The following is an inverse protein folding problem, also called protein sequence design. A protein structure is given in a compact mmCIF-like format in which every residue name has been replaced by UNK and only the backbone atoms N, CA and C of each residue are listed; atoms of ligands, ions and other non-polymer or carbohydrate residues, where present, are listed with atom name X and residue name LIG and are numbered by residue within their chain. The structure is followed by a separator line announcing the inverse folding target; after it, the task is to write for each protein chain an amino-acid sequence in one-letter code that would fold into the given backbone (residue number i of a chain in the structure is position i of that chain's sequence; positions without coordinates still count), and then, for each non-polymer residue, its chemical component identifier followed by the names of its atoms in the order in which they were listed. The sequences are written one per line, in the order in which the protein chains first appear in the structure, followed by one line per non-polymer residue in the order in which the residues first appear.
data_IF_948848079032
#
_entry.id   IF_948848079032
#
_cell.length_a   1.000
_cell.length_b   1.000
_cell.length_c   1.000
_cell.angle_alpha   90.00
_cell.angle_beta   90.00
_cell.angle_gamma   90.00
#
_symmetry.space_group_name_H-M   'P 1'
#
loop_
_entity.id
_entity.type
_entity.pdbx_description
1 polymer ?
#
# COMPACT_ATOMS: atom_id res chain seq x y z
N UNK A 1 28.64 -0.92 -17.77
CA UNK A 1 28.08 -0.71 -16.12
C UNK A 1 28.67 1.32 -16.15
N UNK A 2 29.58 1.51 -17.07
CA UNK A 2 30.08 3.23 -16.70
C UNK A 2 29.59 4.42 -17.46
N UNK A 3 28.45 3.75 -18.08
CA UNK A 3 27.88 4.94 -19.26
C UNK A 3 26.16 5.62 -17.82
N UNK A 4 26.18 4.94 -16.62
CA UNK A 4 25.27 5.65 -16.07
C UNK A 4 25.79 6.05 -14.69
N UNK A 5 27.23 5.92 -14.98
CA UNK A 5 27.99 6.85 -13.78
C UNK A 5 28.64 8.17 -14.43
N UNK A 6 28.65 8.70 -15.98
CA UNK A 6 28.84 9.45 -16.66
C UNK A 6 27.82 10.09 -16.75
N UNK A 7 26.59 9.87 -16.47
CA UNK A 7 25.21 10.75 -16.27
C UNK A 7 25.31 11.69 -15.17
N UNK A 8 25.29 10.56 -13.73
CA UNK A 8 25.39 10.86 -12.55
C UNK A 8 26.27 11.99 -12.22
N UNK A 9 27.85 12.37 -13.12
CA UNK A 9 28.77 13.20 -12.51
C UNK A 9 27.82 14.62 -12.96
N UNK A 10 27.15 15.20 -14.14
CA UNK A 10 27.11 15.75 -14.89
C UNK A 10 25.76 17.18 -14.28
N UNK A 11 25.10 16.26 -13.67
CA UNK A 11 24.06 17.13 -12.42
C UNK A 11 23.66 16.22 -11.12
N UNK A 12 24.59 16.17 -10.54
CA UNK A 12 24.59 15.30 -9.02
C UNK A 12 23.11 15.21 -8.12
N UNK A 13 22.71 16.34 -8.44
CA UNK A 13 21.71 16.74 -7.42
C UNK A 13 20.18 16.64 -8.16
N UNK A 14 19.96 16.87 -9.27
CA UNK A 14 18.82 16.61 -10.22
C UNK A 14 18.64 14.40 -9.89
N UNK A 15 19.50 13.86 -10.56
CA UNK A 15 19.49 12.13 -10.01
C UNK A 15 19.17 12.22 -8.77
N UNK A 16 19.80 12.57 -7.85
CA UNK A 16 19.34 12.35 -6.46
C UNK A 16 18.20 12.74 -5.72
N UNK A 17 18.04 13.55 -6.21
CA UNK A 17 16.14 14.03 -5.87
C UNK A 17 15.30 13.30 -6.74
N UNK A 18 15.44 12.68 -8.28
CA UNK A 18 14.29 11.73 -8.16
C UNK A 18 14.90 10.61 -7.89
N UNK A 19 15.94 10.19 -7.51
CA UNK A 19 16.00 8.51 -6.88
C UNK A 19 15.75 9.14 -5.23
N UNK A 20 15.52 9.80 -4.67
CA UNK A 20 15.25 9.94 -3.73
C UNK A 20 13.37 9.82 -3.61
N UNK A 21 12.86 10.97 -4.38
CA UNK A 21 11.92 10.95 -4.16
C UNK A 21 11.20 9.47 -4.88
N UNK A 22 11.96 8.36 -5.70
CA UNK A 22 11.47 7.11 -6.09
C UNK A 22 11.13 6.14 -5.06
N UNK A 23 12.45 6.35 -4.04
CA UNK A 23 13.19 5.44 -2.93
C UNK A 23 12.07 5.57 -1.79
N UNK A 24 11.39 7.31 -1.63
CA UNK A 24 10.42 7.55 -0.45
C UNK A 24 9.30 6.64 -0.66
N UNK A 25 8.79 7.21 -2.40
CA UNK A 25 7.60 6.34 -2.67
C UNK A 25 7.25 4.83 -2.61
N UNK A 26 8.38 4.11 -2.92
CA UNK A 26 8.56 2.45 -2.43
C UNK A 26 8.44 2.44 -1.50
N UNK A 27 9.35 3.15 -0.28
CA UNK A 27 9.71 2.28 1.09
C UNK A 27 7.92 3.15 1.41
N UNK A 28 7.17 3.97 1.27
CA UNK A 28 6.30 4.05 2.01
C UNK A 28 4.66 2.88 1.47
N UNK A 29 5.18 2.65 0.19
CA UNK A 29 4.13 1.79 0.02
C UNK A 29 5.11 0.45 0.46
N UNK A 30 6.17 -0.21 0.38
CA UNK A 30 6.19 -1.16 1.74
C UNK A 30 6.01 -1.33 2.92
N UNK A 31 6.58 0.20 3.73
CA UNK A 31 6.19 0.13 5.29
C UNK A 31 4.57 0.06 5.15
N UNK A 32 3.46 0.39 4.12
CA UNK A 32 2.35 0.26 4.59
C UNK A 32 1.78 -1.52 4.47
N UNK A 33 2.46 -2.03 3.04
CA UNK A 33 2.37 -3.34 3.60
C UNK A 33 2.68 -4.43 4.00
N UNK A 34 4.13 -3.99 4.89
CA UNK A 34 4.41 -4.65 6.10
C UNK A 34 3.70 -4.34 7.33
N UNK A 35 3.32 -3.35 7.47
CA UNK A 35 2.56 -2.73 8.57
C UNK A 35 0.84 -3.39 9.01
N UNK A 36 0.33 -3.55 7.45
CA UNK A 36 -0.66 -4.77 7.36
C UNK A 36 -0.59 -5.93 7.24
N UNK A 37 0.29 -6.83 6.76
CA UNK A 37 0.68 -8.22 7.26
C UNK A 37 0.99 -8.22 8.77
N UNK A 38 2.23 -7.23 9.23
CA UNK A 38 2.49 -7.39 10.68
C UNK A 38 0.61 -7.53 11.48
N UNK A 39 -0.04 -6.62 11.44
CA UNK A 39 -1.81 -6.95 12.03
C UNK A 39 -2.39 -7.84 12.05
N UNK A 40 -2.10 -8.16 10.69
CA UNK A 40 -2.81 -9.94 10.58
C UNK A 40 -2.51 -10.80 11.06
N UNK A 41 -1.20 -11.00 11.66
CA UNK A 41 -0.68 -12.10 12.19
C UNK A 41 -0.41 -11.79 13.36
N UNK A 42 -0.73 -11.08 13.73
CA UNK A 42 -0.96 -10.38 15.65
C UNK A 42 -2.25 -11.11 15.29
N UNK A 43 -3.36 -10.60 15.04
CA UNK A 43 -4.79 -11.35 14.94
C UNK A 43 -4.71 -12.47 15.12
N UNK A 44 -4.34 -12.87 14.15
CA UNK A 44 -4.38 -14.68 14.22
C UNK A 44 -3.39 -15.06 15.30
N UNK A 45 -2.35 -14.50 15.70
CA UNK A 45 -1.85 -14.97 16.97
C UNK A 45 -2.60 -15.16 18.10
N UNK A 46 -3.30 -14.00 18.56
CA UNK A 46 -4.24 -14.11 19.18
C UNK A 46 -5.26 -15.00 19.36
N UNK A 47 -6.16 -14.70 17.88
CA UNK A 47 -7.31 -16.13 18.20
C UNK A 47 -6.36 -17.37 18.28
N UNK A 48 -5.24 -17.81 17.64
CA UNK A 48 -4.59 -19.16 18.22
C UNK A 48 -4.14 -19.43 19.65
N UNK A 49 -3.80 -17.96 20.31
CA UNK A 49 -3.33 -18.19 21.89
C UNK A 49 -5.01 -18.35 22.39
N UNK A 50 -5.85 -17.97 22.25
CA UNK A 50 -7.71 -18.43 22.83
C UNK A 50 -7.70 -20.12 22.23
N UNK A 51 -7.28 -20.75 21.19
CA UNK A 51 -7.66 -21.83 20.44
C UNK A 51 -8.88 -21.38 19.52
N UNK A 52 -9.00 -20.08 19.09
CA UNK A 52 -10.34 -19.98 18.78
C UNK A 52 -10.20 -19.64 17.05
N UNK A 53 -11.43 -19.96 16.78
CA UNK A 53 -11.54 -19.66 14.96
C UNK A 53 -11.91 -18.82 14.31
N UNK A 54 -12.93 -18.04 15.30
CA UNK A 54 -13.56 -16.70 15.53
C UNK A 54 -14.27 -15.64 16.60
N UNK A 55 -14.40 -14.85 16.63
CA UNK A 55 -14.59 -14.13 18.24
C UNK A 55 -16.28 -13.28 17.63
N UNK A 56 -17.32 -13.06 17.93
CA UNK A 56 -18.50 -12.78 18.17
C UNK A 56 -17.90 -11.35 19.24
N UNK A 57 -18.21 -10.47 18.69
CA UNK A 57 -18.46 -9.24 19.54
C UNK A 57 -20.03 -8.33 18.90
N UNK A 58 -20.15 -7.28 19.84
CA UNK A 58 -21.07 -6.20 18.91
C UNK A 58 -20.18 -5.79 18.26
N UNK A 59 -20.79 -5.01 17.00
CA UNK A 59 -20.01 -4.17 16.02
C UNK A 59 -19.50 -2.99 16.80
N UNK A 60 -20.03 -2.16 17.80
CA UNK A 60 -19.45 -1.11 18.26
C UNK A 60 -18.26 -0.92 18.99
N UNK A 61 -18.01 -3.02 19.63
CA UNK A 61 -16.94 -3.39 20.48
C UNK A 61 -15.50 -3.81 19.65
N UNK A 62 -15.88 -4.19 18.43
CA UNK A 62 -14.58 -4.43 17.26
C UNK A 62 -13.69 -3.95 17.66
N UNK A 63 -13.07 -2.65 17.52
CA UNK A 63 -12.00 -2.16 17.87
C UNK A 63 -11.26 -2.69 18.92
N UNK A 64 -11.95 -2.52 20.06
CA UNK A 64 -11.36 -3.22 21.54
C UNK A 64 -11.15 -4.62 21.48
N UNK A 65 -11.91 -5.26 20.70
CA UNK A 65 -11.65 -6.91 20.52
C UNK A 65 -10.60 -7.18 19.88
N UNK A 66 -9.99 -6.09 18.23
CA UNK A 66 -9.17 -6.33 17.66
C UNK A 66 -8.32 -6.25 18.59
N UNK A 67 -7.78 -4.92 19.50
CA UNK A 67 -6.77 -3.84 19.97
C UNK A 67 -6.37 -5.72 21.23
N UNK A 68 -7.64 -6.36 21.91
CA UNK A 68 -7.58 -7.26 22.56
C UNK A 68 -6.88 -8.44 21.90
N UNK A 69 -6.76 -9.08 20.67
CA UNK A 69 -6.78 -9.75 20.72
C UNK A 69 -5.22 -9.38 19.50
N UNK A 70 -5.02 -8.73 19.45
CA UNK A 70 -3.59 -8.04 19.27
C UNK A 70 -2.29 -7.91 20.12
N UNK A 71 -3.05 -7.44 21.64
CA UNK A 71 -1.99 -7.02 22.84
C UNK A 71 -2.11 -7.68 24.12
N UNK A 72 -3.35 -8.78 23.77
CA UNK A 72 -3.84 -9.46 25.04
C UNK A 72 -4.42 -8.85 26.20
N UNK A 73 -4.55 -7.40 25.81
CA UNK A 73 -5.12 -6.49 27.12
C UNK A 73 -6.46 -5.29 26.06
N UNK A 74 -7.54 -5.07 27.48
CA UNK A 74 -8.54 -4.53 26.43
C UNK A 74 -8.88 -3.57 28.13
N UNK A 75 -8.94 -2.31 26.99
CA UNK A 75 -9.91 -1.36 27.95
C UNK A 75 -11.42 -2.18 28.52
N UNK A 76 -11.80 -1.72 29.54
CA UNK A 76 -13.52 -2.21 29.92
C UNK A 76 -14.10 -2.45 28.36
N UNK A 77 -15.10 -3.69 28.39
CA UNK A 77 -15.96 -3.94 27.44
C UNK A 77 -17.26 -4.45 28.40
N UNK A 78 -18.11 -3.48 28.64
CA UNK A 78 -19.38 -3.69 28.67
C UNK A 78 -19.78 -5.47 28.53
N UNK A 79 -19.98 -6.26 29.72
CA UNK A 79 -20.85 -7.42 29.31
C UNK A 79 -22.48 -7.06 28.82
N UNK A 80 -22.68 -7.28 27.37
CA UNK A 80 -23.59 -6.38 27.16
C UNK A 80 -24.70 -7.65 26.24
N UNK A 81 -23.82 -9.22 25.79
CA UNK A 81 -24.45 -9.90 25.05
C UNK A 81 -24.74 -10.97 26.15
N UNK A 82 -26.28 -11.60 25.88
CA UNK A 82 -26.99 -12.58 26.77
C UNK A 82 -26.65 -13.13 25.92
N UNK A 83 -26.00 -14.67 26.56
CA UNK A 83 -24.88 -15.91 26.74
C UNK A 83 -25.90 -16.80 25.84
N UNK A 84 -27.30 -17.35 26.32
CA UNK A 84 -28.15 -18.00 26.22
C UNK A 84 -28.80 -17.37 24.64
N UNK A 85 -29.43 -16.18 24.12
CA UNK A 85 -29.45 -16.04 23.20
C UNK A 85 -29.13 -16.24 21.75
N UNK A 86 -27.62 -15.54 22.30
CA UNK A 86 -26.48 -15.79 21.38
C UNK A 86 -26.32 -17.21 20.79
N UNK A 87 -26.31 -18.11 21.77
CA UNK A 87 -25.63 -19.19 22.11
C UNK A 87 -27.02 -20.03 21.07
N UNK A 88 -28.30 -19.45 20.91
CA UNK A 88 -29.51 -20.03 20.49
C UNK A 88 -29.05 -19.76 18.72
N UNK A 89 -28.89 -18.59 18.78
CA UNK A 89 -28.75 -18.29 17.44
C UNK A 89 -27.66 -18.43 16.42
N UNK A 90 -26.24 -18.72 17.87
CA UNK A 90 -25.54 -19.46 16.74
C UNK A 90 -26.16 -21.11 16.78
N UNK A 91 -26.63 -21.65 16.80
CA UNK A 91 -26.94 -23.32 17.35
C UNK A 91 -27.94 -23.20 15.91
N UNK A 92 -28.87 -21.99 15.88
CA UNK A 92 -29.89 -22.31 14.59
C UNK A 92 -29.10 -21.75 13.45
N UNK A 93 -27.99 -21.52 13.32
CA UNK A 93 -27.11 -21.11 12.07
C UNK A 93 -26.67 -22.48 11.46
N UNK A 94 -26.55 -23.07 12.10
CA UNK A 94 -26.14 -24.53 11.85
C UNK A 94 -24.86 -24.64 11.59
N UNK A 95 -23.75 -24.08 12.00
CA UNK A 95 -22.44 -23.97 11.20
C UNK A 95 -21.60 -24.98 11.47
N UNK A 96 -21.09 -25.77 10.49
CA UNK A 96 -20.93 -26.50 9.98
C UNK A 96 -19.49 -26.60 10.70
N UNK A 97 -18.97 -27.85 11.32
CA UNK A 97 -17.78 -28.07 12.20
C UNK A 97 -17.82 -27.33 13.75
N UNK A 98 -18.31 -26.50 13.80
CA UNK A 98 -18.59 -26.05 15.25
C UNK A 98 -18.02 -27.33 16.31
N UNK A 99 -16.95 -26.58 16.93
CA UNK A 99 -16.28 -27.64 18.17
C UNK A 99 -16.74 -26.88 19.50
N UNK A 100 -16.97 -25.92 19.56
CA UNK A 100 -17.33 -25.23 21.02
C UNK A 100 -17.74 -23.93 20.72
N UNK A 101 -18.11 -23.12 21.79
CA UNK A 101 -18.62 -22.03 21.91
C UNK A 101 -18.40 -21.49 23.24
N UNK A 102 -17.60 -20.24 23.81
CA UNK A 102 -17.14 -20.10 24.76
C UNK A 102 -17.52 -18.85 25.15
N UNK A 103 -17.85 -18.39 26.51
CA UNK A 103 -18.11 -16.74 26.94
C UNK A 103 -17.34 -16.25 27.40
N UNK A 104 -16.52 -15.10 26.94
CA UNK A 104 -15.63 -14.43 27.85
C UNK A 104 -15.95 -12.77 28.61
N UNK A 105 -15.90 -12.79 29.01
CA UNK A 105 -16.34 -11.27 30.11
C UNK A 105 -14.90 -10.15 30.18
N UNK A 106 -14.85 -9.42 29.56
CA UNK A 106 -14.05 -7.92 29.48
C UNK A 106 -14.40 -6.83 29.97
N UNK A 107 -15.24 -7.33 31.19
CA UNK A 107 -15.87 -5.81 31.89
C UNK A 107 -15.06 -4.73 32.87
N UNK A 108 -14.16 -6.09 33.28
CA UNK A 108 -12.59 -5.82 34.09
C UNK A 108 -11.40 -4.78 33.22
N UNK A 109 -11.43 -5.10 31.77
CA UNK A 109 -10.56 -5.04 31.21
C UNK A 109 -9.25 -6.42 31.50
N UNK A 110 -8.49 -6.25 30.52
CA UNK A 110 -7.19 -6.99 30.57
C UNK A 110 -7.44 -8.15 29.84
N UNK A 111 -7.11 -9.72 29.97
CA UNK A 111 -7.11 -10.97 29.82
C UNK A 111 -8.40 -11.31 29.34
N UNK A 112 -9.38 -10.65 29.98
CA UNK A 112 -10.43 -11.73 29.68
C UNK A 112 -10.49 -13.08 30.56
N UNK A 113 -12.31 -13.01 31.33
CA UNK A 113 -12.70 -14.00 32.34
C UNK A 113 -13.74 -14.89 31.45
N UNK A 114 -13.73 -16.76 31.96
CA UNK A 114 -15.07 -16.89 31.62
C UNK A 114 -16.21 -16.29 32.03
N UNK A 115 -17.38 -15.82 31.23
CA UNK A 115 -18.60 -15.34 31.74
C UNK A 115 -19.78 -16.39 32.03
N UNK A 116 -20.43 -15.61 33.04
CA UNK A 116 -22.01 -16.17 33.18
C UNK A 116 -23.06 -16.12 32.18
N UNK A 117 -23.78 -15.39 32.46
CA UNK A 117 -25.23 -15.19 31.88
C UNK A 117 -25.06 -13.92 31.07
N UNK A 118 -24.17 -13.12 31.28
CA UNK A 118 -23.85 -12.11 30.24
C UNK A 118 -22.08 -11.83 29.75
N UNK A 119 -22.12 -11.60 28.50
CA UNK A 119 -20.76 -11.77 28.04
C UNK A 119 -20.38 -10.40 27.26
N UNK A 120 -19.27 -10.16 26.96
CA UNK A 120 -18.45 -8.68 26.45
C UNK A 120 -18.37 -9.80 25.11
N UNK A 121 -17.99 -10.52 24.65
CA UNK A 121 -17.26 -11.56 23.37
C UNK A 121 -18.41 -12.64 23.44
N UNK A 122 -18.15 -13.76 22.75
CA UNK A 122 -18.09 -14.89 22.48
C UNK A 122 -17.35 -15.31 21.63
N UNK A 123 -16.38 -16.57 21.85
CA UNK A 123 -15.43 -17.51 21.07
C UNK A 123 -16.16 -18.91 20.65
N UNK A 124 -15.45 -18.74 19.28
CA UNK A 124 -16.06 -20.12 19.02
C UNK A 124 -14.75 -20.73 18.37
N UNK A 125 -14.77 -22.32 18.66
CA UNK A 125 -13.96 -23.25 17.84
C UNK A 125 -14.31 -23.74 16.70
N UNK A 126 -13.95 -23.72 15.44
CA UNK A 126 -14.60 -24.79 14.45
C UNK A 126 -13.18 -25.57 14.23
N UNK A 127 -13.73 -27.06 13.79
CA UNK A 127 -12.39 -28.15 13.12
C UNK A 127 -12.32 -27.45 11.69
N UNK A 128 -12.72 -26.62 11.03
CA UNK A 128 -12.39 -26.36 9.31
C UNK A 128 -12.30 -24.98 9.28
N UNK A 129 -10.77 -24.24 9.07
CA UNK A 129 -10.88 -22.74 8.82
C UNK A 129 -11.75 -22.44 7.58
N UNK A 130 -12.08 -23.10 6.28
CA UNK A 130 -12.60 -22.95 5.52
C UNK A 130 -14.36 -22.68 6.14
N UNK A 131 -15.11 -23.02 7.41
CA UNK A 131 -16.62 -23.20 8.02
C UNK A 131 -15.76 -21.65 8.06
N UNK A 132 -15.11 -20.73 8.58
CA UNK A 132 -15.32 -19.63 9.59
C UNK A 132 -15.95 -18.67 8.62
N UNK A 133 -15.78 -18.07 7.30
CA UNK A 133 -16.37 -17.79 6.52
C UNK A 133 -17.94 -18.09 6.10
N UNK A 134 -17.89 -18.71 6.11
CA UNK A 134 -19.11 -19.60 5.85
C UNK A 134 -20.08 -19.00 6.91
N UNK A 135 -19.59 -19.75 8.57
CA UNK A 135 -20.18 -19.23 9.50
C UNK A 135 -20.38 -17.47 9.68
N UNK A 136 -19.08 -16.84 9.42
CA UNK A 136 -19.68 -15.58 9.27
C UNK A 136 -21.20 -15.54 8.43
N UNK A 137 -21.02 -15.86 7.29
CA UNK A 137 -22.45 -15.13 6.44
C UNK A 137 -23.66 -15.54 6.95
N UNK A 138 -23.41 -17.31 7.27
CA UNK A 138 -24.78 -17.98 8.26
C UNK A 138 -25.04 -17.18 9.29
N UNK A 139 -24.27 -16.83 9.88
CA UNK A 139 -24.78 -15.92 11.75
C UNK A 139 -25.06 -14.08 11.25
N UNK A 140 -24.87 -13.67 10.35
CA UNK A 140 -24.95 -12.27 9.98
C UNK A 140 -26.60 -12.21 9.19
N UNK A 141 -27.44 -13.16 8.90
CA UNK A 141 -28.30 -13.77 8.47
C UNK A 141 -29.26 -14.21 9.99
N UNK A 142 -28.83 -14.40 10.85
CA UNK A 142 -29.91 -15.02 12.29
C UNK A 142 -29.09 -13.52 13.07
N UNK A 143 -28.19 -13.43 13.02
CA UNK A 143 -27.63 -12.46 14.29
C UNK A 143 -26.97 -11.38 13.84
N UNK A 144 -28.03 -10.37 13.11
CA UNK A 144 -27.37 -9.24 12.35
C UNK A 144 -26.49 -8.35 13.79
N UNK A 145 -26.83 -8.37 14.63
CA UNK A 145 -26.02 -7.60 15.89
C UNK A 145 -24.66 -8.02 16.43
N UNK A 146 -24.60 -9.13 15.91
CA UNK A 146 -22.90 -9.28 16.03
C UNK A 146 -22.36 -9.65 14.85
N UNK A 147 -21.06 -8.93 15.08
CA UNK A 147 -20.26 -8.97 14.10
C UNK A 147 -19.22 -9.84 14.72
N UNK A 148 -18.42 -10.72 13.66
CA UNK A 148 -17.56 -11.54 13.21
C UNK A 148 -16.06 -11.22 13.26
N UNK A 149 -15.33 -11.49 13.94
CA UNK A 149 -13.76 -11.49 13.81
C UNK A 149 -13.04 -12.50 13.72
N UNK A 150 -12.75 -12.81 12.26
CA UNK A 150 -12.07 -14.10 11.78
C UNK A 150 -10.96 -13.65 11.66
N UNK A 151 -10.01 -14.57 12.12
CA UNK A 151 -8.01 -14.40 11.81
C UNK A 151 -7.83 -13.71 10.08
N UNK A 152 -8.62 -14.62 9.22
CA UNK A 152 -8.13 -13.96 8.06
C UNK A 152 -9.03 -13.07 7.02
N UNK A 153 -10.01 -12.62 7.69
CA UNK A 153 -10.77 -11.31 7.44
C UNK A 153 -10.23 -9.75 7.48
N UNK A 154 -8.35 -9.42 7.64
CA UNK A 154 -7.75 -8.61 8.06
C UNK A 154 -7.37 -8.37 6.12
N UNK A 155 -7.56 -9.58 5.68
CA UNK A 155 -7.05 -9.18 4.06
C UNK A 155 -8.35 -9.09 2.84
N UNK A 156 -9.92 -9.50 3.80
CA UNK A 156 -10.89 -9.25 1.81
C UNK A 156 -11.23 -8.11 2.83
N UNK A 157 -11.77 -7.60 3.82
CA UNK A 157 -12.42 -6.17 4.39
C UNK A 157 -11.42 -5.20 4.52
N UNK A 158 -10.13 -5.09 4.80
CA UNK A 158 -9.07 -4.63 4.69
C UNK A 158 -9.14 -3.52 3.06
N UNK A 159 -9.80 -5.13 2.18
CA UNK A 159 -9.84 -3.87 0.26
C UNK A 159 -10.53 -3.52 0.34
N UNK A 160 -11.46 -3.46 1.15
CA UNK A 160 -12.89 -2.40 1.06
C UNK A 160 -12.66 -1.02 1.75
N UNK A 161 -12.37 -1.03 2.76
CA UNK A 161 -11.54 -0.24 3.75
C UNK A 161 -10.31 0.42 3.31
N UNK A 162 -9.41 -0.33 2.80
CA UNK A 162 -8.09 0.45 1.90
C UNK A 162 -8.49 1.41 0.85
N UNK A 163 -9.91 1.25 0.31
CA UNK A 163 -10.10 1.98 -0.67
C UNK A 163 -9.74 3.61 -0.78
N UNK A 164 -10.60 4.14 0.45
CA UNK A 164 -10.14 5.30 0.91
C UNK A 164 -8.23 5.36 0.90
N UNK A 165 -7.67 4.64 1.94
CA UNK A 165 -6.26 4.90 2.03
C UNK A 165 -5.67 4.62 0.79
N UNK A 166 -5.70 3.97 -0.03
CA UNK A 166 -4.92 3.91 -1.35
C UNK A 166 -5.49 4.80 -2.56
N UNK A 167 -6.60 5.47 -1.79
CA UNK A 167 -7.21 6.93 -3.01
C UNK A 167 -6.43 8.12 -2.91
N UNK A 168 -5.98 7.86 -0.80
CA UNK A 168 -4.86 8.85 -0.56
C UNK A 168 -3.11 8.44 -0.77
N UNK A 169 -2.86 7.66 -0.41
CA UNK A 169 -2.00 7.47 -1.10
C UNK A 169 -1.49 7.62 -2.78
N UNK A 170 -2.19 7.16 -3.15
CA UNK A 170 -2.78 7.74 -4.80
C UNK A 170 -2.69 8.83 -5.29
N UNK A 171 -3.25 9.86 -4.33
CA UNK A 171 -2.97 11.30 -4.78
C UNK A 171 -1.77 11.80 -4.05
N UNK A 172 -1.42 11.23 -3.03
CA UNK A 172 -0.06 11.58 -2.64
C UNK A 172 0.94 11.66 -3.34
N UNK A 173 1.03 10.36 -4.08
CA UNK A 173 1.49 9.50 -5.06
C UNK A 173 1.80 10.60 -6.68
N UNK A 174 0.55 10.90 -7.10
CA UNK A 174 -0.19 11.54 -7.68
C UNK A 174 0.48 12.99 -7.76
N UNK A 175 0.64 13.90 -6.70
CA UNK A 175 0.91 15.28 -6.57
C UNK A 175 2.58 15.22 -6.13
N UNK A 176 2.95 13.81 -5.94
CA UNK A 176 4.33 13.98 -5.81
C UNK A 176 4.83 13.65 -7.23
N UNK A 177 4.47 12.53 -8.61
CA UNK A 177 4.73 12.65 -9.50
C UNK A 177 4.79 14.04 -10.46
N UNK A 178 3.39 15.22 -10.01
CA UNK A 178 2.97 16.27 -10.70
C UNK A 178 4.32 17.76 -10.07
N UNK A 179 4.74 17.33 -8.83
CA UNK A 179 6.12 18.10 -8.50
C UNK A 179 7.24 17.63 -8.99
N UNK A 180 7.63 16.39 -9.41
CA UNK A 180 8.59 15.92 -10.13
C UNK A 180 8.95 16.81 -11.96
N UNK A 181 7.14 16.41 -12.39
CA UNK A 181 6.97 16.82 -13.59
C UNK A 181 7.59 18.41 -13.69
N UNK A 182 6.54 19.15 -12.99
CA UNK A 182 7.17 20.56 -12.77
C UNK A 182 8.68 20.95 -12.57
N UNK A 183 9.56 20.48 -11.98
CA UNK A 183 10.84 20.56 -11.14
C UNK A 183 11.32 20.31 -12.64
N UNK A 184 11.11 19.34 -13.54
CA UNK A 184 11.89 18.93 -14.62
C UNK A 184 11.85 19.46 -15.74
N UNK A 185 10.64 19.96 -16.33
CA UNK A 185 9.90 20.80 -16.72
C UNK A 185 10.83 22.44 -16.75
N UNK A 186 10.77 23.05 -15.58
CA UNK A 186 11.29 23.99 -14.95
C UNK A 186 13.33 24.41 -15.39
N UNK A 187 13.82 23.67 -14.97
CA UNK A 187 15.21 23.17 -15.21
C UNK A 187 15.24 23.05 -16.27
N UNK A 188 14.47 22.06 -17.45
CA UNK A 188 14.57 21.95 -18.84
C UNK A 188 14.64 23.10 -19.50
N UNK A 189 13.34 24.37 -18.97
CA UNK A 189 13.03 25.61 -19.62
C UNK A 189 14.43 26.07 -19.24
N UNK A 190 15.49 26.69 -18.36
CA UNK A 190 16.51 27.12 -17.82
C UNK A 190 17.38 26.46 -18.62
N UNK A 191 17.68 25.24 -19.07
CA UNK A 191 18.91 24.61 -20.08
C UNK A 191 18.89 24.88 -21.34
N UNK A 192 17.65 25.24 -21.82
CA UNK A 192 17.25 25.51 -22.89
C UNK A 192 17.61 27.00 -23.20
N UNK A 193 16.96 27.91 -22.02
CA UNK A 193 17.67 29.81 -21.82
C UNK A 193 18.70 29.68 -21.81
N UNK A 194 19.79 28.74 -20.95
CA UNK A 194 21.32 29.16 -20.86
C UNK A 194 21.62 28.88 -22.29
N UNK A 195 21.29 27.91 -23.44
CA UNK A 195 21.91 27.71 -24.11
C UNK A 195 21.52 28.02 -25.64
N UNK A 196 20.19 29.11 -25.15
CA UNK A 196 19.99 30.24 -26.88
C UNK A 196 21.09 30.72 -26.76
N UNK A 197 22.11 31.61 -26.68
CA UNK A 197 23.15 31.78 -26.99
C UNK A 197 24.38 31.24 -28.05
N UNK A 198 24.30 30.05 -27.68
CA UNK A 198 25.11 28.96 -28.40
C UNK A 198 24.51 28.80 -29.14
N UNK A 199 22.45 28.51 -29.30
CA UNK A 199 22.30 28.25 -30.60
C UNK A 199 21.51 29.12 -31.64
N UNK A 200 21.62 30.40 -30.90
CA UNK A 200 21.95 31.72 -31.94
C UNK A 200 23.22 32.15 -32.78
N UNK A 201 24.46 31.34 -31.83
CA UNK A 201 26.04 31.38 -33.00
C UNK A 201 25.59 30.63 -33.44
N UNK A 202 25.56 29.05 -33.62
CA UNK A 202 25.41 28.29 -34.60
C UNK A 202 24.35 28.46 -35.69
N UNK A 203 23.36 28.94 -35.17
CA UNK A 203 22.64 29.28 -36.26
C UNK A 203 23.49 30.42 -37.51
N UNK A 204 23.99 31.37 -36.83
CA UNK A 204 24.94 32.66 -37.49
C UNK A 204 25.97 31.80 -38.72
N UNK A 205 26.61 30.63 -37.93
CA UNK A 205 26.94 29.84 -39.00
C UNK A 205 26.83 29.03 -40.02
N UNK A 206 25.12 29.38 -40.05
CA UNK A 206 24.42 28.28 -41.29
C UNK A 206 23.66 26.95 -40.63
N UNK A 207 23.71 26.79 -39.40
CA UNK A 207 23.01 25.66 -38.89
C UNK A 207 21.61 25.22 -39.44
N UNK A 208 21.57 24.52 -39.88
CA UNK A 208 19.99 24.20 -40.09
C UNK A 208 18.77 23.91 -39.06
N UNK A 209 17.41 24.53 -39.21
CA UNK A 209 16.47 24.10 -37.85
C UNK A 209 16.41 22.87 -37.41
N UNK A 210 16.58 21.58 -38.70
CA UNK A 210 16.83 20.58 -37.95
C UNK A 210 17.67 19.54 -37.17
N UNK A 211 18.70 20.36 -37.43
CA UNK A 211 20.06 20.04 -37.01
C UNK A 211 20.20 20.75 -35.63
N UNK A 212 19.09 21.62 -35.31
CA UNK A 212 19.25 22.21 -34.12
C UNK A 212 18.65 21.71 -32.92
N UNK A 213 17.58 21.47 -33.62
CA UNK A 213 16.26 20.27 -32.76
C UNK A 213 16.65 18.74 -32.53
N UNK A 214 17.37 18.09 -34.04
CA UNK A 214 18.18 17.08 -33.27
C UNK A 214 19.16 17.37 -32.10
N UNK A 215 20.16 18.36 -32.13
CA UNK A 215 21.28 18.34 -31.24
C UNK A 215 20.41 18.36 -30.17
N UNK A 216 19.55 19.69 -29.91
CA UNK A 216 18.81 19.52 -28.65
C UNK A 216 17.75 18.13 -27.99
N UNK A 217 17.21 17.69 -28.91
CA UNK A 217 16.84 16.29 -28.61
C UNK A 217 17.32 15.20 -28.22
N UNK A 218 18.60 14.85 -29.12
CA UNK A 218 19.33 14.32 -28.88
C UNK A 218 20.55 14.68 -27.32
N UNK A 219 20.54 15.52 -27.08
CA UNK A 219 21.37 15.86 -25.61
C UNK A 219 20.22 15.43 -24.37
N UNK A 220 18.83 14.88 -24.70
CA UNK A 220 17.69 14.72 -23.66
C UNK A 220 17.63 12.88 -23.87
N UNK A 221 17.71 12.37 -24.89
CA UNK A 221 17.59 11.47 -25.05
C UNK A 221 18.80 10.34 -24.80
N UNK A 222 19.03 9.45 -24.21
CA UNK A 222 20.09 8.54 -23.89
C UNK A 222 20.58 7.54 -24.68
N UNK A 223 19.34 7.09 -26.00
CA UNK A 223 19.54 6.35 -26.87
C UNK A 223 20.22 7.38 -28.35
N UNK A 224 21.40 7.25 -28.58
CA UNK A 224 21.69 7.97 -29.52
C UNK A 224 21.39 6.70 -30.95
N UNK A 225 20.54 7.58 -31.83
CA UNK A 225 20.80 7.04 -33.13
C UNK A 225 22.10 7.34 -33.70
N UNK A 226 22.89 6.78 -34.80
CA UNK A 226 23.93 6.91 -35.08
C UNK A 226 24.16 8.28 -35.94
N UNK A 227 24.46 9.15 -35.93
CA UNK A 227 24.47 10.13 -37.23
C UNK A 227 24.97 9.93 -38.56
N UNK A 228 24.27 10.21 -39.58
CA UNK A 228 24.00 10.01 -41.06
C UNK A 228 25.38 11.31 -41.08
N UNK A 229 26.40 10.86 -41.15
CA UNK A 229 27.61 11.48 -41.99
C UNK A 229 27.72 11.98 -43.38
N UNK A 230 27.51 12.41 -43.84
CA UNK A 230 27.40 12.59 -45.65
C UNK A 230 28.99 12.38 -45.47
N UNK A 231 29.29 10.85 -46.43
CA UNK A 231 30.27 11.09 -47.41
C UNK A 231 30.46 12.28 -48.39
N UNK A 232 31.60 12.58 -48.94
CA UNK A 232 32.03 13.25 -50.25
C UNK A 232 32.35 15.00 -49.14
N UNK A 233 33.53 15.25 -48.68
CA UNK A 233 34.65 16.34 -49.47
C UNK A 233 35.83 16.34 -48.87
N UNK A 234 36.63 15.13 -49.07
CA UNK A 234 37.92 15.09 -49.16
C UNK A 234 38.47 15.40 -51.12
N UNK A 235 38.84 16.16 -51.56
CA UNK A 235 38.97 16.41 -52.51
C UNK A 235 39.48 17.98 -52.73
N UNK A 236 40.88 18.07 -52.50
CA UNK A 236 41.47 19.69 -53.16
C UNK A 236 42.83 19.54 -52.44
N UNK A 237 44.21 18.72 -53.54
CA UNK A 237 45.44 18.63 -53.53
C UNK A 237 45.28 20.06 -54.61
N UNK A 238 46.74 20.71 -54.27
CA UNK A 238 47.32 21.73 -54.91
C UNK A 238 47.75 21.48 -56.04
N UNK A 239 47.32 21.75 -57.54
CA UNK A 239 48.63 21.72 -58.31
C UNK A 239 48.46 22.71 -58.94
N UNK A 240 50.03 23.14 -58.66
CA UNK A 240 50.42 24.74 -59.37
C UNK A 240 51.87 24.99 -58.41
#
# INVERSE_FOLDING_TARGET
MDLIWAGLRRSPGQTAAGLLAGLLAALALVGGLSLFQGMGRMLEQGLDRLGADMVLARPEHRPLVEQWLATGATEPIPATIDVARWRQGVDEAQILGLAGVEAVDLSAGGPGVPAGELASILVLRLQFWESAMMARAALADVLPEADAVVGEQATRHVLTDLQPLVRHLGRAAAVAALGASLVAGLLASVRVGQRRAELGMLRAMGATRGYLVALTWGSLAPWRLPAPWPADCWSSAPCG
#
